data_IF_026605763300
#
_entry.id   IF_026605763300
#
_cell.length_a   1.000
_cell.length_b   1.000
_cell.length_c   1.000
_cell.angle_alpha   90.00
_cell.angle_beta   90.00
_cell.angle_gamma   90.00
#
_symmetry.space_group_name_H-M   'P 1'
#
loop_
_entity.id
_entity.type
_entity.pdbx_description
1 polymer ?
#
# COMPACT_ATOMS: atom_id res chain seq x y z
N UNK A 1 -3.74 11.52 16.23
CA UNK A 1 -3.86 10.60 15.29
C UNK A 1 -2.99 9.07 15.97
N UNK A 2 -3.46 8.08 15.77
CA UNK A 2 -3.56 6.77 15.91
C UNK A 2 -2.48 5.80 14.67
N UNK A 3 -2.95 6.30 13.31
CA UNK A 3 -2.44 5.47 11.93
C UNK A 3 -2.78 6.92 11.12
N UNK A 4 -2.11 6.34 9.73
CA UNK A 4 -2.05 6.74 8.56
C UNK A 4 -3.49 6.85 8.01
N UNK A 5 -4.39 6.12 7.59
CA UNK A 5 -5.69 6.35 7.42
C UNK A 5 -6.25 7.44 7.74
N UNK A 6 -5.92 7.70 9.03
CA UNK A 6 -7.15 9.36 9.17
C UNK A 6 -6.26 10.41 8.63
N UNK A 7 -5.69 10.34 7.83
CA UNK A 7 -4.94 11.44 6.97
C UNK A 7 -5.38 11.49 5.59
N UNK A 8 -5.69 10.00 4.79
CA UNK A 8 -6.82 9.82 3.84
C UNK A 8 -7.71 10.20 3.96
N UNK A 9 -8.94 9.81 5.19
CA UNK A 9 -10.39 10.43 5.69
C UNK A 9 -10.36 11.50 6.17
N UNK A 10 -9.43 12.38 6.72
CA UNK A 10 -9.33 13.79 6.66
C UNK A 10 -9.24 15.17 5.19
N UNK A 11 -8.23 14.28 4.31
CA UNK A 11 -8.03 14.83 3.08
C UNK A 11 -9.29 14.33 2.31
N UNK A 12 -9.76 13.50 2.30
CA UNK A 12 -11.31 13.00 1.62
C UNK A 12 -12.35 14.24 2.36
N UNK A 13 -12.33 13.91 3.30
CA UNK A 13 -13.23 15.04 3.81
C UNK A 13 -13.62 16.69 3.24
N UNK A 14 -12.29 17.11 2.96
CA UNK A 14 -11.96 18.27 2.44
C UNK A 14 -11.56 18.36 0.50
N UNK A 15 -11.65 17.50 -0.05
CA UNK A 15 -11.26 17.26 -1.14
C UNK A 15 -11.70 15.85 -1.79
N UNK A 16 -12.83 15.29 -2.00
CA UNK A 16 -13.61 14.15 -2.04
C UNK A 16 -13.16 13.78 -3.52
N UNK A 17 -13.62 14.84 -4.51
CA UNK A 17 -13.16 15.00 -6.14
C UNK A 17 -12.05 15.21 -6.36
N UNK A 18 -11.40 15.54 -5.75
CA UNK A 18 -9.65 15.72 -6.37
C UNK A 18 -9.12 14.67 -6.82
N UNK A 19 -8.06 14.34 -7.62
CA UNK A 19 -7.01 12.98 -8.01
C UNK A 19 -5.85 13.50 -7.06
N UNK A 20 -5.95 11.86 -6.32
CA UNK A 20 -4.99 12.15 -5.51
C UNK A 20 -3.88 11.28 -5.95
N UNK A 21 -4.13 10.44 -6.66
CA UNK A 21 -2.81 9.34 -7.75
C UNK A 21 -3.34 9.65 -9.22
N UNK A 22 -2.19 10.15 -9.94
CA UNK A 22 -2.08 10.05 -11.43
C UNK A 22 -1.26 9.06 -12.09
N UNK A 23 -1.97 8.61 -13.10
CA UNK A 23 -1.15 7.85 -14.14
C UNK A 23 -1.48 8.32 -15.12
N UNK A 24 -0.47 8.17 -16.55
CA UNK A 24 -0.73 8.37 -18.04
C UNK A 24 -1.90 8.55 -18.64
N UNK A 25 -2.95 7.72 -18.10
CA UNK A 25 -4.32 7.57 -18.62
C UNK A 25 -5.73 7.50 -17.92
N UNK A 26 -4.84 7.26 -16.45
CA UNK A 26 -6.13 7.63 -15.29
C UNK A 26 -5.83 8.47 -14.28
N UNK A 27 -6.67 8.77 -13.57
CA UNK A 27 -6.68 9.11 -12.22
C UNK A 27 -7.13 8.63 -11.59
N UNK A 28 -7.17 8.55 -9.80
CA UNK A 28 -7.96 8.30 -8.69
C UNK A 28 -8.33 9.64 -7.36
N UNK A 29 -9.28 10.00 -7.09
CA UNK A 29 -9.94 10.80 -6.09
C UNK A 29 -9.51 9.80 -5.05
N UNK A 30 -9.90 11.28 -4.32
CA UNK A 30 -9.75 10.54 -2.55
C UNK A 30 -10.88 10.28 -2.18
N UNK A 31 -11.79 9.95 -2.80
CA UNK A 31 -12.90 9.36 -2.63
C UNK A 31 -13.34 7.90 -3.09
N UNK A 32 -12.74 7.54 -4.43
CA UNK A 32 -12.54 6.66 -5.08
C UNK A 32 -11.09 5.98 -4.31
N UNK A 33 -10.49 6.30 -3.94
CA UNK A 33 -9.31 5.53 -3.17
C UNK A 33 -10.12 5.21 -1.00
N UNK A 34 -11.05 6.01 -0.70
CA UNK A 34 -11.09 5.59 0.24
C UNK A 34 -11.90 4.52 0.41
N UNK A 35 -12.97 4.67 -0.53
CA UNK A 35 -14.03 3.54 -0.95
C UNK A 35 -13.43 2.32 -1.37
N UNK A 36 -12.84 1.78 -2.58
CA UNK A 36 -11.78 1.08 -2.71
C UNK A 36 -11.38 0.07 -1.96
N UNK A 37 -10.23 1.08 -0.60
CA UNK A 37 -9.83 0.75 0.16
C UNK A 37 -10.55 -0.13 1.12
N UNK A 38 -11.70 0.45 1.68
CA UNK A 38 -12.57 0.25 2.57
C UNK A 38 -12.98 -1.29 1.99
N UNK A 39 -13.29 -1.34 0.90
CA UNK A 39 -13.56 -2.58 0.33
C UNK A 39 -12.63 -3.71 0.18
N UNK A 40 -11.87 -3.31 -0.01
CA UNK A 40 -10.50 -4.13 0.13
C UNK A 40 -9.88 -4.84 1.59
N UNK A 41 -10.43 -3.66 2.42
CA UNK A 41 -10.33 -3.93 3.53
C UNK A 41 -11.33 -5.16 4.38
N UNK A 42 -12.46 -4.96 4.14
CA UNK A 42 -13.70 -5.72 4.29
C UNK A 42 -13.34 -6.92 4.03
N UNK A 43 -12.97 -7.24 2.83
CA UNK A 43 -12.44 -8.71 1.93
C UNK A 43 -11.24 -9.25 3.11
N UNK A 44 -10.07 -8.58 3.50
CA UNK A 44 -9.05 -8.95 3.74
C UNK A 44 -9.53 -8.94 5.84
N UNK A 45 -10.47 -8.62 5.85
CA UNK A 45 -10.44 -8.41 7.91
C UNK A 45 -10.59 -9.90 8.14
N UNK A 46 -11.43 -11.23 7.65
CA UNK A 46 -11.06 -12.44 7.73
C UNK A 46 -9.92 -13.11 7.77
N UNK A 47 -8.45 -12.74 7.23
CA UNK A 47 -7.61 -13.21 7.32
C UNK A 47 -7.15 -13.14 8.72
N UNK A 48 -6.57 -14.64 9.38
CA UNK A 48 -6.15 -14.74 10.34
C UNK A 48 -4.98 -15.03 10.68
N UNK A 49 -4.30 -14.26 11.78
CA UNK A 49 -2.90 -14.21 11.88
C UNK A 49 -2.34 -12.63 12.06
N UNK A 50 -1.26 -12.34 12.22
CA UNK A 50 -0.65 -11.39 12.36
C UNK A 50 0.59 -11.05 11.76
N UNK A 51 0.47 -11.64 10.40
CA UNK A 51 1.96 -11.65 9.91
C UNK A 51 1.20 -10.44 8.64
N UNK A 52 2.14 -9.71 7.93
CA UNK A 52 1.73 -9.17 6.95
C UNK A 52 1.01 -9.59 5.74
N UNK A 53 0.22 -9.26 4.48
CA UNK A 53 -0.68 -9.72 3.84
C UNK A 53 1.03 -9.33 2.28
N UNK A 54 1.25 -9.92 1.70
CA UNK A 54 1.72 -9.93 0.44
C UNK A 54 1.26 -9.13 -0.62
N UNK A 55 1.30 -7.93 -1.39
CA UNK A 55 1.18 -7.40 -2.48
C UNK A 55 1.65 -7.43 -3.72
N UNK A 56 1.04 -8.91 -4.84
CA UNK A 56 2.06 -8.82 -5.99
C UNK A 56 1.11 -8.27 -6.80
N UNK A 57 1.92 -7.11 -7.32
CA UNK A 57 0.58 -6.40 -8.17
C UNK A 57 1.81 -5.22 -8.71
N UNK A 58 1.56 -4.89 -10.29
CA UNK A 58 2.27 -3.81 -10.91
C UNK A 58 2.20 -2.18 -10.26
N UNK A 59 2.88 -1.53 -11.23
CA UNK A 59 3.69 -0.38 -10.82
C UNK A 59 2.16 0.35 -11.36
N UNK A 60 1.15 0.42 -10.39
CA UNK A 60 -0.26 1.31 -10.74
C UNK A 60 -0.68 1.99 -9.89
N UNK A 61 -1.89 2.72 -9.78
CA UNK A 61 -2.74 3.38 -8.36
C UNK A 61 -3.60 2.49 -7.77
N UNK A 62 -4.04 1.30 -8.16
CA UNK A 62 -4.58 0.25 -7.46
C UNK A 62 -3.60 -0.54 -6.59
N UNK A 63 -2.51 -0.34 -6.74
CA UNK A 63 -1.57 -1.28 -6.06
C UNK A 63 -1.22 -0.10 -4.61
N UNK A 64 -1.54 1.18 -4.56
CA UNK A 64 -1.23 2.02 -3.36
C UNK A 64 -2.62 2.12 -2.74
N UNK A 65 -4.12 1.87 -3.81
CA UNK A 65 -5.18 1.40 -2.88
C UNK A 65 -5.09 -0.27 -2.22
N UNK A 66 -4.86 -0.81 -2.89
CA UNK A 66 -3.99 -2.42 -2.37
C UNK A 66 -3.31 -2.02 -0.32
N UNK A 67 -2.16 -1.45 -0.54
CA UNK A 67 -1.49 -0.91 0.61
C UNK A 67 -2.45 -0.47 2.03
N UNK A 68 -3.66 0.93 1.29
CA UNK A 68 -4.09 0.97 2.36
C UNK A 68 -5.45 0.47 3.07
N UNK A 69 -6.23 -0.63 1.48
CA UNK A 69 -7.30 -1.51 2.34
C UNK A 69 -6.60 -2.98 3.03
N UNK A 70 -4.92 -3.11 3.14
CA UNK A 70 -4.63 -3.57 3.65
C UNK A 70 -4.13 -3.20 5.19
N UNK A 71 -4.42 -1.66 5.37
CA UNK A 71 -4.33 -1.27 6.46
C UNK A 71 -5.44 -1.08 7.29
N UNK A 72 -6.68 -0.86 6.16
CA UNK A 72 -8.04 -1.26 6.71
C UNK A 72 -8.75 -2.15 7.17
N UNK A 73 -7.93 -3.53 7.25
CA UNK A 73 -8.11 -4.85 7.47
C UNK A 73 -7.58 -5.29 8.40
N UNK A 74 -6.44 -3.80 9.20
CA UNK A 74 -5.74 -4.33 10.58
C UNK A 74 -4.23 -4.75 10.24
N UNK A 75 -3.78 -5.68 9.00
CA UNK A 75 -2.65 -5.83 8.68
C UNK A 75 -1.86 -4.67 8.45
N UNK A 76 -0.18 -4.76 8.76
CA UNK A 76 0.76 -4.55 7.60
C UNK A 76 1.05 -4.89 6.33
N UNK A 77 1.33 -4.33 5.15
CA UNK A 77 0.88 -5.13 3.92
C UNK A 77 3.03 -4.68 3.60
N UNK A 78 3.02 -6.18 2.60
CA UNK A 78 4.40 -6.21 1.78
C UNK A 78 4.75 -6.26 0.87
N UNK A 79 4.86 -5.52 -0.48
CA UNK A 79 5.04 -5.07 -1.37
C UNK A 79 6.43 -6.07 -2.07
N UNK A 80 6.04 -6.75 -3.46
CA UNK A 80 7.12 -7.86 -3.84
C UNK A 80 6.41 -7.10 -5.56
N UNK A 81 7.28 -7.02 -6.37
CA UNK A 81 7.53 -6.96 -7.70
C UNK A 81 7.60 -8.12 -8.37
N UNK A 82 6.55 -8.60 -8.78
CA UNK A 82 5.98 -9.65 -9.58
C UNK A 82 7.21 -10.04 -10.53
N UNK A 83 8.09 -8.95 -11.18
CA UNK A 83 8.68 -9.18 -12.11
C UNK A 83 10.25 -9.69 -11.82
N UNK A 84 10.17 -9.97 -10.17
CA UNK A 84 11.96 -9.96 -9.88
C UNK A 84 11.80 -11.59 -9.95
N UNK A 85 12.88 -12.11 -10.36
CA UNK A 85 13.67 -13.25 -10.41
C UNK A 85 12.84 -13.98 -9.72
N UNK A 86 12.52 -15.17 -10.07
CA UNK A 86 11.59 -15.77 -8.95
C UNK A 86 11.93 -16.55 -7.74
N UNK A 87 13.41 -16.97 -7.92
CA UNK A 87 14.17 -17.49 -6.72
C UNK A 87 14.38 -16.12 -5.41
N UNK A 88 13.79 -14.81 -6.23
CA UNK A 88 14.64 -13.63 -5.20
C UNK A 88 12.52 -13.64 -4.30
N UNK A 89 11.71 -13.64 -5.22
CA UNK A 89 10.40 -14.32 -4.53
C UNK A 89 10.17 -15.19 -4.30
N UNK A 90 10.51 -15.96 -3.92
CA UNK A 90 10.61 -17.31 -3.38
C UNK A 90 11.56 -17.40 -1.70
N UNK A 91 12.57 -16.88 -1.78
CA UNK A 91 12.82 -16.49 -0.48
C UNK A 91 12.41 -15.25 0.56
N UNK A 92 11.80 -14.27 -0.60
CA UNK A 92 10.75 -12.91 0.24
C UNK A 92 9.69 -13.99 0.89
N UNK A 93 8.99 -14.51 0.58
CA UNK A 93 7.83 -15.34 0.78
C UNK A 93 7.82 -16.33 1.82
N UNK A 94 8.96 -16.89 1.26
CA UNK A 94 9.07 -18.47 3.03
C UNK A 94 10.32 -17.01 4.18
N UNK A 95 10.19 -15.95 3.63
CA UNK A 95 10.77 -15.08 5.12
C UNK A 95 9.77 -14.46 5.76
N UNK A 96 9.22 -13.95 4.72
CA UNK A 96 7.80 -13.19 5.04
C UNK A 96 6.99 -13.78 6.02
N UNK A 97 6.09 -15.35 5.76
CA UNK A 97 5.81 -16.04 5.97
C UNK A 97 4.15 -15.38 5.68
N UNK A 98 4.24 -15.15 4.65
CA UNK A 98 2.43 -14.08 4.61
C UNK A 98 1.43 -14.65 5.23
N UNK A 99 0.13 -13.44 5.96
CA UNK A 99 -1.10 -14.40 6.62
C UNK A 99 -2.16 -14.73 4.87
N UNK A 100 -1.63 -13.66 4.14
CA UNK A 100 -2.43 -13.91 2.27
C UNK A 100 -1.66 -13.24 1.80
N UNK A 101 -1.90 -13.68 0.50
CA UNK A 101 -1.26 -12.64 -0.84
C UNK A 101 -2.55 -12.23 -1.74
N UNK A 102 -2.26 -10.85 -2.01
CA UNK A 102 -2.97 -10.05 -2.72
C UNK A 102 -2.42 -9.33 -3.84
N UNK A 103 -3.34 -10.27 -5.35
CA UNK A 103 -2.22 -9.64 -6.25
C UNK A 103 -3.31 -9.32 -7.22
N UNK A 104 -2.75 -8.77 -7.84
CA UNK A 104 -3.58 -7.58 -9.45
C UNK A 104 -3.90 -8.86 -10.66
N UNK A 105 -4.67 -8.80 -11.17
CA UNK A 105 -4.95 -9.94 -12.80
C UNK A 105 -3.98 -10.25 -13.35
N UNK A 106 -2.77 -9.84 -13.46
CA UNK A 106 -1.45 -9.95 -14.21
C UNK A 106 -0.77 -10.75 -13.36
N UNK A 107 -0.72 -10.73 -12.39
CA UNK A 107 0.02 -11.80 -11.05
C UNK A 107 -0.70 -12.59 -10.54
N UNK A 108 -1.74 -13.04 -10.90
CA UNK A 108 -2.70 -14.03 -9.96
C UNK A 108 -2.35 -15.23 -10.08
N UNK A 109 -2.00 -15.45 -11.36
CA UNK A 109 -1.27 -16.57 -11.92
C UNK A 109 0.55 -17.31 -10.73
N UNK A 110 0.70 -15.93 -10.71
CA UNK A 110 2.06 -16.13 -9.84
C UNK A 110 1.71 -16.55 -8.58
N UNK A 111 1.04 -15.65 -8.39
CA UNK A 111 0.78 -15.96 -6.73
C UNK A 111 0.06 -17.14 -5.84
N UNK A 112 -1.05 -17.71 -7.34
CA UNK A 112 -1.19 -18.96 -6.63
C UNK A 112 -0.19 -19.83 -7.00
N UNK A 113 0.75 -20.28 -7.32
CA UNK A 113 1.96 -20.86 -7.24
C UNK A 113 2.84 -20.90 -6.33
N UNK A 114 3.02 -19.44 -6.01
CA UNK A 114 3.42 -19.05 -4.60
C UNK A 114 2.54 -19.38 -3.19
N UNK A 115 1.37 -19.46 -3.52
CA UNK A 115 0.37 -20.07 -2.13
C UNK A 115 0.62 -20.95 -1.11
N UNK A 116 1.06 -22.04 -1.79
CA UNK A 116 1.28 -23.19 -0.70
C UNK A 116 0.78 -23.57 0.46
N UNK A 117 -0.70 -23.18 0.03
CA UNK A 117 -1.54 -22.70 1.46
C UNK A 117 -2.52 -21.50 1.63
N UNK A 118 -1.10 -20.42 1.71
CA UNK A 118 -1.74 -19.41 1.88
C UNK A 118 -2.90 -18.75 1.16
N UNK A 119 -3.76 -18.12 1.60
CA UNK A 119 -5.02 -17.93 1.19
C UNK A 119 -4.67 -16.36 -0.36
N UNK A 120 -5.18 -16.42 -1.04
CA UNK A 120 -4.91 -15.56 -2.51
C UNK A 120 -6.11 -15.00 -2.88
N UNK A 121 -6.12 -13.43 -2.58
CA UNK A 121 -7.14 -12.73 -3.18
C UNK A 121 -6.77 -11.70 -4.36
N UNK A 122 -7.73 -11.88 -5.50
CA UNK A 122 -7.28 -10.77 -6.59
C UNK A 122 -8.12 -9.74 -6.04
N UNK A 123 -7.27 -8.56 -6.25
CA UNK A 123 -7.34 -7.36 -6.34
C UNK A 123 -8.99 -6.74 -6.84
N UNK A 124 -9.07 -6.21 -8.29
CA UNK A 124 -9.39 -6.34 -9.01
C UNK A 124 -11.23 -6.62 -8.52
N UNK A 125 -11.38 -8.03 -7.94
CA UNK A 125 -12.67 -8.21 -7.24
C UNK A 125 -12.88 -7.57 -6.13
N UNK A 126 -11.31 -7.88 -4.81
CA UNK A 126 -11.65 -7.00 -4.13
C UNK A 126 -12.51 -5.68 -3.89
N UNK A 127 -11.78 -5.14 -4.81
CA UNK A 127 -12.54 -4.07 -5.28
C UNK A 127 -14.04 -3.43 -5.25
N UNK A 128 -14.48 -4.34 -5.55
CA UNK A 128 -15.95 -4.40 -6.23
C UNK A 128 -16.73 -5.00 -5.37
N UNK A 129 -16.59 -6.00 -4.15
CA UNK A 129 -16.35 -6.12 -2.97
C UNK A 129 -17.89 -4.95 -2.84
N UNK A 130 -18.72 -5.06 -1.27
CA UNK A 130 -19.12 -4.67 -0.33
C UNK A 130 -18.24 -4.00 0.71
N UNK A 131 -18.32 -2.72 1.30
CA UNK A 131 -18.11 -2.13 2.48
C UNK A 131 -18.57 -2.59 3.61
N UNK A 132 -18.31 -3.16 4.69
CA UNK A 132 -19.04 -3.83 5.83
C UNK A 132 -17.94 -2.89 7.60
N UNK A 133 -18.44 -1.89 6.93
CA UNK A 133 -18.12 -0.43 7.82
C UNK A 133 -18.13 -0.73 9.39
N UNK A 134 -19.09 -1.29 9.87
CA UNK A 134 -18.86 -2.05 11.51
C UNK A 134 -17.90 -3.31 11.76
N UNK A 135 -17.49 -3.85 10.99
CA UNK A 135 -16.57 -4.52 10.71
C UNK A 135 -15.02 -3.89 11.16
N UNK A 136 -14.57 -2.88 9.81
CA UNK A 136 -13.65 -2.20 9.70
C UNK A 136 -13.67 -1.31 11.19
N UNK A 137 -14.79 -0.64 11.62
CA UNK A 137 -14.62 -0.24 12.66
C UNK A 137 -13.91 -0.20 13.83
N UNK A 138 -14.29 -1.91 14.12
CA UNK A 138 -14.20 -2.83 14.97
C UNK A 138 -13.17 -2.81 15.37
N UNK A 139 -11.97 -3.34 14.34
CA UNK A 139 -10.63 -2.84 13.48
C UNK A 139 -10.15 -1.94 14.16
N UNK A 140 -10.62 -1.37 13.52
CA UNK A 140 -9.83 0.73 13.82
C UNK A 140 -9.48 0.74 15.38
N UNK A 141 -10.90 0.24 16.11
CA UNK A 141 -10.51 0.62 17.50
C UNK A 141 -9.53 0.30 18.32
N UNK A 142 -8.61 -1.06 17.69
CA UNK A 142 -8.09 -1.92 18.12
C UNK A 142 -6.65 -1.48 17.66
N UNK A 143 -6.60 -0.51 16.59
CA UNK A 143 -5.06 0.09 16.42
C UNK A 143 -4.73 1.24 17.41
N UNK A 144 -3.09 0.66 16.81
CA UNK A 144 -2.43 1.83 17.75
C UNK A 144 -1.40 2.40 16.83
N UNK A 145 -0.62 2.91 16.99
CA UNK A 145 0.76 3.72 16.45
C UNK A 145 1.86 3.01 16.33
N UNK A 146 2.10 2.29 17.15
CA UNK A 146 2.98 1.36 17.21
C UNK A 146 3.17 -0.13 16.25
N UNK A 147 1.14 -0.37 15.98
CA UNK A 147 1.64 -1.31 15.05
C UNK A 147 2.23 -1.75 13.82
N UNK A 148 2.90 -2.42 13.17
CA UNK A 148 3.55 -2.47 11.95
C UNK A 148 2.10 -2.13 10.54
N UNK A 149 3.20 -1.19 9.69
CA UNK A 149 1.99 -0.66 8.82
C UNK A 149 2.62 -1.72 7.23
N UNK A 150 4.17 -1.18 7.02
CA UNK A 150 4.71 -2.17 6.01
C UNK A 150 5.80 -2.95 6.14
N UNK A 151 6.54 -4.02 5.38
CA UNK A 151 8.02 -4.79 5.27
C UNK A 151 8.24 -4.70 4.31
N UNK A 152 8.96 -3.68 4.14
CA UNK A 152 10.15 -3.74 2.39
C UNK A 152 11.33 -4.54 2.70
N UNK A 153 11.47 -5.30 1.74
CA UNK A 153 12.20 -6.53 1.75
C UNK A 153 13.67 -5.06 0.85
N UNK A 154 14.94 -5.30 1.68
CA UNK A 154 16.18 -4.63 0.98
C UNK A 154 17.38 -5.61 1.02
N UNK A 155 18.09 -5.53 -0.36
CA UNK A 155 18.67 -6.47 -0.33
C UNK A 155 20.35 -6.66 0.89
N UNK A 156 19.95 -7.71 1.26
CA UNK A 156 20.70 -8.08 2.54
C UNK A 156 22.57 -7.83 2.27
N UNK A 157 23.51 -7.20 3.01
CA UNK A 157 24.86 -7.61 2.87
C UNK A 157 25.27 -9.08 2.74
N UNK A 158 24.60 -10.07 3.13
CA UNK A 158 24.78 -11.49 3.00
C UNK A 158 23.92 -12.06 1.57
N UNK A 159 23.80 -10.89 0.96
CA UNK A 159 22.87 -11.50 -0.61
C UNK A 159 21.24 -11.82 -0.29
N UNK A 160 21.20 -12.36 0.70
CA UNK A 160 19.69 -12.54 1.27
C UNK A 160 18.84 -11.60 1.62
N UNK A 161 17.98 -11.34 1.04
CA UNK A 161 16.66 -10.64 1.19
C UNK A 161 16.23 -10.07 2.92
N UNK A 162 16.07 -8.88 3.35
CA UNK A 162 16.70 -8.57 4.47
C UNK A 162 15.05 -7.84 5.04
N UNK A 163 13.76 -7.71 5.20
CA UNK A 163 12.21 -7.21 5.74
C UNK A 163 12.44 -6.34 6.48
N UNK A 164 12.37 -4.96 6.20
CA UNK A 164 12.29 -3.99 7.56
C UNK A 164 10.79 -3.81 7.37
N UNK A 165 10.86 -3.53 9.29
CA UNK A 165 9.48 -3.19 9.27
C UNK A 165 9.83 -1.57 9.91
N UNK A 166 8.27 -0.72 9.23
CA UNK A 166 8.19 0.25 9.84
C UNK A 166 6.67 0.39 10.09
N UNK A 167 6.32 0.82 11.42
CA UNK A 167 5.42 0.94 12.46
C UNK A 167 4.59 2.47 11.68
N UNK A 168 3.08 2.85 11.83
CA UNK A 168 2.55 3.73 11.66
C UNK A 168 3.27 5.21 12.46
N UNK A 169 3.59 5.04 13.82
CA UNK A 169 4.25 6.38 14.24
C UNK A 169 5.33 6.31 13.49
N UNK A 170 6.29 5.79 12.96
CA UNK A 170 8.19 6.05 12.10
C UNK A 170 7.53 6.55 11.26
N UNK A 171 6.56 5.78 10.30
CA UNK A 171 6.41 7.37 8.99
C UNK A 171 5.40 8.16 9.18
N UNK A 172 4.52 8.08 10.28
CA UNK A 172 4.21 9.44 10.75
C UNK A 172 5.21 10.67 10.83
N UNK A 173 5.46 10.35 11.61
CA UNK A 173 6.71 11.33 12.22
C UNK A 173 7.84 11.81 10.93
N UNK A 174 8.16 10.67 10.18
CA UNK A 174 9.08 11.02 8.35
C UNK A 174 8.27 11.59 8.23
N UNK A 175 7.26 11.50 7.35
CA UNK A 175 6.22 12.12 6.30
C UNK A 175 5.84 13.82 7.33
N UNK A 176 5.53 14.37 8.63
CA UNK A 176 5.31 14.91 8.84
C UNK A 176 6.79 16.32 9.07
N UNK A 177 7.60 15.32 8.86
CA UNK A 177 9.25 15.90 9.25
C UNK A 177 9.28 16.75 7.78
N UNK A 178 9.34 15.34 6.80
CA UNK A 178 9.38 15.80 5.39
C UNK A 178 8.84 17.03 5.11
N UNK A 179 7.29 17.03 5.08
CA UNK A 179 6.45 17.80 4.62
C UNK A 179 6.92 19.69 5.01
N UNK A 180 7.49 19.18 6.78
CA UNK A 180 8.07 20.70 7.15
C UNK A 180 8.88 21.24 6.28
N UNK A 181 10.19 20.63 5.93
CA UNK A 181 11.30 20.68 5.20
C UNK A 181 10.97 21.34 4.29
N UNK A 182 9.93 20.57 3.18
CA UNK A 182 10.11 20.95 1.97
C UNK A 182 8.92 21.93 1.46
N UNK A 183 8.19 22.00 2.80
CA UNK A 183 6.87 23.04 2.60
C UNK A 183 6.02 23.22 1.46
N UNK A 184 5.80 21.93 1.74
CA UNK A 184 4.43 21.19 0.69
C UNK A 184 3.44 21.07 1.10
N UNK A 185 2.51 22.03 0.33
CA UNK A 185 1.44 21.99 0.73
C UNK A 185 -0.19 21.33 -0.10
N UNK A 186 -1.31 21.53 -0.27
CA UNK A 186 -2.28 20.82 -1.14
C UNK A 186 -2.32 20.92 -2.62
N UNK A 187 -1.49 22.43 -3.18
CA UNK A 187 -1.38 22.68 -4.65
C UNK A 187 -0.55 21.60 -5.44
N UNK A 188 0.73 21.21 -4.54
CA UNK A 188 1.59 20.62 -5.16
C UNK A 188 1.42 19.68 -5.89
N UNK A 189 1.99 18.79 -6.59
CA UNK A 189 2.19 17.48 -7.49
C UNK A 189 3.60 16.91 -7.38
N UNK A 190 3.78 15.64 -6.82
CA UNK A 190 4.77 14.93 -7.14
C UNK A 190 5.11 14.19 -7.78
N UNK A 191 5.76 13.76 -8.22
CA UNK A 191 6.71 12.99 -8.99
C UNK A 191 6.77 11.71 -8.44
N UNK A 192 6.47 10.32 -8.62
CA UNK A 192 6.89 9.08 -8.22
C UNK A 192 7.67 8.57 -9.58
N UNK A 193 9.11 8.35 -8.95
CA UNK A 193 10.14 7.51 -10.07
C UNK A 193 10.40 6.33 -9.54
N UNK A 194 10.07 6.14 -8.10
CA UNK A 194 11.08 5.07 -7.46
C UNK A 194 9.73 3.71 -7.80
N UNK A 195 10.03 2.30 -8.05
CA UNK A 195 9.45 1.20 -7.28
C UNK A 195 8.48 1.10 -6.18
N UNK A 196 6.77 0.51 -6.34
CA UNK A 196 6.57 1.04 -5.10
C UNK A 196 6.78 0.19 -4.17
N UNK A 197 7.48 -0.83 -4.76
CA UNK A 197 8.08 -1.81 -3.68
C UNK A 197 9.31 -1.25 -2.74
N UNK A 198 9.94 0.09 -2.90
CA UNK A 198 11.10 0.35 -2.33
C UNK A 198 10.59 1.69 -1.78
N UNK A 199 11.31 1.86 -0.37
CA UNK A 199 11.56 2.92 0.40
C UNK A 199 11.14 4.13 -0.11
N UNK A 200 11.89 4.72 -1.27
CA UNK A 200 11.50 5.88 -1.66
C UNK A 200 10.20 6.35 -2.08
N UNK A 201 9.90 5.66 -2.32
CA UNK A 201 8.03 5.44 -3.12
C UNK A 201 7.39 6.10 -1.93
N UNK A 202 7.78 6.01 -0.59
CA UNK A 202 6.64 6.14 0.59
C UNK A 202 6.35 7.71 -0.02
N UNK A 203 7.04 8.55 -0.04
CA UNK A 203 6.40 9.81 0.36
C UNK A 203 5.77 10.09 -0.36
N UNK A 204 5.53 9.67 -2.20
CA UNK A 204 4.62 9.85 -2.92
C UNK A 204 3.24 9.30 -2.34
N UNK A 205 3.67 7.86 -1.78
CA UNK A 205 2.05 7.55 -1.41
C UNK A 205 1.39 8.23 -0.19
N UNK A 206 2.32 9.03 0.70
CA UNK A 206 1.64 9.28 2.32
C UNK A 206 1.90 10.97 1.92
N UNK A 207 2.49 11.52 1.79
CA UNK A 207 2.62 13.14 1.60
C UNK A 207 1.17 13.79 0.71
N UNK A 208 0.70 12.40 -0.08
CA UNK A 208 -0.90 13.23 -1.20
C UNK A 208 -1.92 13.05 0.19
N UNK A 209 -1.32 11.97 0.98
CA UNK A 209 -2.55 11.60 1.70
C UNK A 209 -2.80 12.61 3.17
N UNK A 210 -1.61 13.22 3.68
CA UNK A 210 -1.62 14.09 4.73
C UNK A 210 -1.62 15.36 4.07
N UNK A 211 -1.17 15.94 3.15
CA UNK A 211 -1.69 17.36 2.44
C UNK A 211 -2.61 17.43 1.79
N UNK A 212 -3.47 16.87 1.23
CA UNK A 212 -4.26 16.80 0.13
C UNK A 212 -4.28 16.99 -1.08
N UNK A 213 -2.40 16.98 -1.83
CA UNK A 213 -2.01 16.97 -2.39
C UNK A 213 -2.52 16.05 -3.67
N UNK A 214 -1.39 15.75 -4.70
CA UNK A 214 -1.63 15.01 -5.93
C UNK A 214 -0.06 14.10 -5.97
N UNK A 215 0.21 13.31 -6.32
CA UNK A 215 1.23 12.48 -6.89
C UNK A 215 0.76 12.00 -8.40
N UNK A 216 2.02 12.04 -9.03
CA UNK A 216 2.06 11.31 -10.58
C UNK A 216 2.80 9.88 -10.20
N UNK A 217 2.52 8.87 -10.97
CA UNK A 217 3.21 7.98 -10.95
C UNK A 217 3.57 7.74 -12.35
N UNK A 218 5.06 8.25 -12.58
CA UNK A 218 5.33 8.41 -13.93
C UNK A 218 5.97 7.10 -14.79
N UNK A 219 5.65 6.71 -15.77
CA UNK A 219 5.93 5.85 -16.41
C UNK A 219 6.96 5.68 -16.59
N UNK A 220 7.49 3.91 -16.59
CA UNK A 220 9.23 3.86 -16.22
C UNK A 220 9.94 3.76 -17.73
N UNK A 221 9.10 3.57 -18.49
CA UNK A 221 9.99 4.21 -20.13
C UNK A 221 10.26 5.89 -20.21
N UNK A 222 9.80 6.74 -19.36
CA UNK A 222 10.44 8.12 -19.73
C UNK A 222 11.44 8.09 -18.67
N UNK A 223 12.17 7.39 -18.29
CA UNK A 223 12.91 7.25 -17.40
C UNK A 223 14.65 6.74 -18.17
N UNK A 224 13.86 6.01 -19.23
CA UNK A 224 15.21 4.94 -20.01
C UNK A 224 15.81 5.51 -20.88
N UNK A 225 15.26 6.95 -21.24
CA UNK A 225 16.13 7.68 -22.68
C UNK A 225 17.50 8.53 -21.97
#
# INVERSE_FOLDING_TARGET
MKNVLEWLEASESVYPDKAVYLEDTKEITFHEVLCASQKIGTVLADVKGTAPIAVISGRKVETITAYLGIVYSGHAYAPIDGKLPRHRIDIIVETLKPSAILADSDNLALAEELAQGIPVFELEKAMQETTDAKKLQEIRRNMIMTDPLYVIFTSGSTGKPKGVITSHQSLICYIESYVSVMKIDENDRLGNQSPLDYIAAIRDIYVPLYKGCSSVIIPKEYFME
#
